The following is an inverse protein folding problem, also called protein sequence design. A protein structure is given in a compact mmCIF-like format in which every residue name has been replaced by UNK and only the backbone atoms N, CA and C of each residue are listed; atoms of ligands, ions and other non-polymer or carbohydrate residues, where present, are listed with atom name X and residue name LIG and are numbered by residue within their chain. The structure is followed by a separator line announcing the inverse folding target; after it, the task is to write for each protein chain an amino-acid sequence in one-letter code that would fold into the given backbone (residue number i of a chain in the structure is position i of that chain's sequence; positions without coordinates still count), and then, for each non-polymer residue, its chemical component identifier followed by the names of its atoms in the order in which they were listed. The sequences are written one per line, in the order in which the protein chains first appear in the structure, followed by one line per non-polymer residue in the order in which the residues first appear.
data_IF_677226816354
#
_entry.id   IF_677226816354
#
_cell.length_a   1.000
_cell.length_b   1.000
_cell.length_c   1.000
_cell.angle_alpha   90.00
_cell.angle_beta   90.00
_cell.angle_gamma   90.00
#
_symmetry.space_group_name_H-M   'P 1'
#
loop_
_entity.id
_entity.type
_entity.pdbx_description
1 polymer ?
#
# COMPACT_ATOMS: atom_id res chain seq x y z
N UNK A 1 -12.22 0.23 -3.88
CA UNK A 1 -11.29 0.45 -2.83
C UNK A 1 -11.38 -0.51 -1.77
N UNK A 2 -10.08 -1.30 -1.49
CA UNK A 2 -9.86 -1.92 -0.48
C UNK A 2 -10.51 -1.25 0.76
N UNK A 3 -10.88 -2.08 2.01
CA UNK A 3 -10.71 -1.33 2.93
C UNK A 3 -10.01 -1.48 3.94
N UNK A 4 -8.69 0.00 4.52
CA UNK A 4 -7.94 -0.49 5.19
C UNK A 4 -7.79 -1.63 6.32
N UNK A 5 -9.38 -1.68 7.03
CA UNK A 5 -9.52 -2.45 8.28
C UNK A 5 -9.22 -3.87 7.65
N UNK A 6 -9.87 -4.26 6.06
CA UNK A 6 -9.70 -5.71 6.43
C UNK A 6 -8.56 -5.76 6.06
N UNK A 7 -7.69 -5.22 5.32
CA UNK A 7 -6.10 -5.72 4.83
C UNK A 7 -5.65 -5.44 6.12
N UNK A 8 -5.78 -4.97 7.82
CA UNK A 8 -4.98 -4.90 8.57
C UNK A 8 -5.45 -6.35 9.16
N UNK A 9 -6.77 -6.54 9.03
CA UNK A 9 -7.16 -8.04 9.15
C UNK A 9 -6.55 -9.34 8.86
N UNK A 10 -6.29 -9.41 8.02
CA UNK A 10 -6.06 -10.37 6.76
C UNK A 10 -4.23 -10.17 7.36
N UNK A 11 -3.48 -8.97 7.34
CA UNK A 11 -2.53 -9.08 7.93
C UNK A 11 -2.05 -9.70 9.22
N UNK A 12 -3.04 -9.08 10.12
CA UNK A 12 -2.95 -10.44 11.32
C UNK A 12 -3.03 -11.72 11.28
N UNK A 13 -4.59 -12.27 10.92
CA UNK A 13 -4.53 -13.75 10.31
C UNK A 13 -3.37 -14.09 9.64
N UNK A 14 -2.03 -13.74 8.73
CA UNK A 14 -1.27 -14.20 8.54
C UNK A 14 0.15 -13.91 9.79
N UNK A 15 -0.12 -12.92 10.62
CA UNK A 15 1.12 -13.24 11.27
C UNK A 15 0.76 -14.34 12.18
N UNK A 16 -0.38 -14.43 12.73
CA UNK A 16 -1.12 -15.52 13.78
C UNK A 16 -0.56 -16.87 12.55
N UNK A 17 -0.88 -17.39 11.51
CA UNK A 17 -0.38 -18.07 10.83
C UNK A 17 1.05 -18.56 10.86
N UNK A 18 1.74 -17.30 10.70
CA UNK A 18 3.67 -17.44 10.96
C UNK A 18 3.57 -17.79 12.06
N UNK A 19 3.43 -17.47 13.41
CA UNK A 19 3.54 -17.95 14.75
C UNK A 19 3.50 -18.98 15.08
N UNK A 20 2.66 -20.07 14.42
CA UNK A 20 2.39 -21.69 14.44
C UNK A 20 3.55 -22.07 13.54
N UNK A 21 3.57 -21.35 12.17
CA UNK A 21 4.67 -22.17 11.59
C UNK A 21 5.75 -22.78 11.68
N UNK A 22 6.09 -24.09 11.46
CA UNK A 22 7.55 -24.90 11.53
C UNK A 22 8.53 -24.86 11.23
N UNK A 23 7.69 -24.43 9.21
CA UNK A 23 8.34 -24.00 8.25
C UNK A 23 9.11 -22.91 8.14
N UNK A 24 10.61 -22.73 8.63
CA UNK A 24 10.95 -21.14 8.35
C UNK A 24 10.76 -20.41 6.75
N UNK A 25 11.01 -21.39 6.35
CA UNK A 25 10.81 -20.78 4.79
C UNK A 25 9.05 -20.37 4.31
N UNK A 26 7.92 -20.83 4.82
CA UNK A 26 6.89 -20.31 5.02
C UNK A 26 6.40 -19.60 6.21
N UNK A 27 6.71 -19.85 7.27
CA UNK A 27 6.81 -18.60 8.18
C UNK A 27 7.49 -17.06 7.32
N UNK A 28 8.42 -16.96 6.96
CA UNK A 28 9.15 -15.84 6.34
C UNK A 28 7.94 -15.26 5.27
N UNK A 29 7.67 -16.06 4.68
CA UNK A 29 6.51 -15.83 3.30
C UNK A 29 5.52 -15.27 4.15
N UNK A 30 4.98 -15.50 5.19
CA UNK A 30 3.68 -15.29 5.84
C UNK A 30 3.81 -14.43 6.51
N UNK A 31 4.63 -13.68 7.07
CA UNK A 31 5.29 -12.12 7.25
C UNK A 31 5.51 -11.17 6.28
N UNK A 32 6.16 -12.08 5.29
CA UNK A 32 6.38 -10.41 3.97
C UNK A 32 5.04 -10.26 3.79
N UNK A 33 4.23 -11.32 3.52
CA UNK A 33 2.45 -11.17 3.09
C UNK A 33 1.76 -10.50 4.19
N UNK A 34 1.98 -10.18 5.42
CA UNK A 34 1.56 -9.49 6.59
C UNK A 34 1.62 -8.19 6.64
N UNK A 35 3.38 -8.36 6.22
CA UNK A 35 4.19 -6.85 6.03
C UNK A 35 3.44 -6.06 4.82
N UNK A 36 3.62 -6.99 3.60
CA UNK A 36 2.80 -6.09 2.48
C UNK A 36 1.27 -5.28 2.73
N UNK A 37 0.67 -6.55 3.45
CA UNK A 37 -0.90 -5.83 3.61
C UNK A 37 -0.77 -4.41 4.78
N UNK A 38 -0.02 -4.82 5.62
CA UNK A 38 0.22 -2.88 6.15
C UNK A 38 0.51 -2.04 5.74
N UNK A 39 1.36 -2.20 4.92
CA UNK A 39 1.67 -1.09 3.99
C UNK A 39 0.69 -0.66 3.02
N UNK A 40 0.27 -1.80 2.25
CA UNK A 40 -1.24 -1.69 1.42
C UNK A 40 -2.26 -0.57 2.52
N UNK A 41 -2.57 -1.00 3.43
CA UNK A 41 -3.32 -0.26 4.07
C UNK A 41 -3.24 1.77 4.47
N UNK A 42 -1.90 1.38 4.82
CA UNK A 42 -1.34 3.06 5.64
C UNK A 42 -1.32 3.68 4.01
N UNK A 43 -0.66 2.99 2.88
CA UNK A 43 -1.06 3.69 1.15
C UNK A 43 -2.68 4.10 1.25
N UNK A 44 -3.37 3.08 1.18
CA UNK A 44 -4.65 3.24 1.43
C UNK A 44 -4.97 4.23 2.46
N UNK A 45 -5.20 4.81 3.55
CA UNK A 45 -5.42 5.37 4.49
C UNK A 45 -5.02 7.01 4.19
N UNK A 46 -3.35 7.03 3.80
CA UNK A 46 -2.95 7.79 3.02
C UNK A 46 -3.47 8.90 2.23
N UNK A 47 -4.17 7.72 0.98
CA UNK A 47 -5.01 8.35 -0.14
C UNK A 47 -6.42 8.98 0.32
N UNK A 48 -7.01 8.14 1.28
CA UNK A 48 -8.09 8.58 1.91
C UNK A 48 -8.04 10.12 2.70
N UNK A 49 -7.08 10.01 3.23
CA UNK A 49 -6.89 11.41 4.14
C UNK A 49 -6.49 12.57 3.13
N UNK A 50 -5.51 11.87 2.49
CA UNK A 50 -5.41 13.66 0.79
C UNK A 50 -5.53 12.58 0.01
N UNK A 51 -6.89 13.08 -0.59
CA UNK A 51 -7.09 12.67 -1.73
C UNK A 51 -6.76 13.89 -2.70
N UNK A 52 -5.37 13.07 -3.66
CA UNK A 52 -4.33 14.12 -4.09
C UNK A 52 -5.40 14.46 -5.87
N UNK A 53 -5.39 15.69 -5.52
CA UNK A 53 -6.04 16.69 -6.47
C UNK A 53 -5.11 16.72 -7.57
N UNK A 54 -5.13 15.21 -7.96
CA UNK A 54 -3.90 15.50 -9.88
C UNK A 54 -5.05 16.00 -10.59
N UNK A 55 -5.26 17.66 -10.46
CA UNK A 55 -5.44 18.76 -11.26
C UNK A 55 -4.39 19.66 -12.29
N UNK A 56 -2.91 19.13 -11.59
CA UNK A 56 -2.31 19.89 -12.71
C UNK A 56 -1.45 19.20 -13.25
N UNK A 57 -1.53 18.19 -14.15
CA UNK A 57 -0.86 17.48 -15.06
C UNK A 57 -1.19 17.93 -16.21
N UNK A 58 -1.87 19.40 -16.59
CA UNK A 58 -2.56 19.69 -17.74
C UNK A 58 -2.76 21.36 -18.07
N UNK A 59 -1.75 21.95 -18.14
CA UNK A 59 -0.87 23.10 -18.33
C UNK A 59 -0.36 23.53 -19.03
N UNK A 60 0.01 23.18 -20.34
CA UNK A 60 0.58 23.87 -21.77
C UNK A 60 1.53 24.96 -20.98
N UNK A 61 2.75 25.31 -21.84
CA UNK A 61 3.10 26.10 -22.04
C UNK A 61 4.54 26.08 -22.60
N UNK A 62 4.35 25.09 -23.91
CA UNK A 62 5.58 25.67 -24.87
C UNK A 62 5.93 26.99 -25.68
N UNK A 63 6.99 27.70 -24.70
CA UNK A 63 7.45 29.26 -25.81
C UNK A 63 8.73 28.86 -26.13
N UNK A 64 9.07 28.50 -26.91
CA UNK A 64 10.60 27.99 -27.53
C UNK A 64 10.68 29.78 -28.20
N UNK A 65 11.92 30.44 -27.65
CA UNK A 65 12.33 31.52 -28.04
C UNK A 65 11.96 31.85 -29.36
N UNK A 66 11.71 33.36 -30.14
CA UNK A 66 12.10 33.96 -31.12
C UNK A 66 12.52 35.46 -30.27
N UNK A 67 13.90 35.58 -31.32
CA UNK A 67 14.41 36.87 -31.27
C UNK A 67 15.99 37.22 -30.41
#
# INVERSE_FOLDING_TARGET
MLDPNELLKQAGELNERASIETDPAIRERLASMANSYIHLAATEQQMASHPVSIASVGVLKRHSALW
#
